data_IF_596755731217
#
_entry.id   IF_596755731217
#
_cell.length_a   1.000
_cell.length_b   1.000
_cell.length_c   1.000
_cell.angle_alpha   90.00
_cell.angle_beta   90.00
_cell.angle_gamma   90.00
#
_symmetry.space_group_name_H-M   'P 1'
#
loop_
_entity.id
_entity.type
_entity.pdbx_description
1 polymer ?
#
# COMPACT_ATOMS: atom_id res chain seq x y z
N UNK A 1 -16.03 -14.99 2.72
CA UNK A 1 -16.13 -16.34 3.18
C UNK A 1 -15.80 -16.05 4.69
N UNK A 2 -14.12 -15.53 5.95
CA UNK A 2 -14.12 -15.46 6.83
C UNK A 2 -15.08 -14.39 7.96
N UNK A 3 -15.50 -13.45 7.16
CA UNK A 3 -16.92 -12.80 8.10
C UNK A 3 -17.61 -13.68 8.59
N UNK A 4 -18.28 -14.24 7.34
CA UNK A 4 -19.56 -15.09 7.68
C UNK A 4 -20.91 -14.21 6.66
N UNK A 5 -22.17 -14.78 6.65
CA UNK A 5 -23.08 -14.15 6.64
C UNK A 5 -23.01 -12.97 7.61
N UNK A 6 -23.67 -12.94 8.85
CA UNK A 6 -23.76 -12.41 9.87
C UNK A 6 -22.91 -11.25 10.27
N UNK A 7 -21.97 -11.42 9.69
CA UNK A 7 -20.60 -9.95 10.13
C UNK A 7 -20.88 -9.22 8.94
N UNK A 8 -20.83 -7.24 9.24
CA UNK A 8 -20.49 -6.47 8.33
C UNK A 8 -19.05 -5.93 8.40
N UNK A 9 -18.84 -6.05 7.04
CA UNK A 9 -17.22 -5.49 6.30
C UNK A 9 -17.84 -4.20 5.72
N UNK A 10 -16.84 -3.24 6.34
CA UNK A 10 -17.04 -1.79 5.75
C UNK A 10 -15.72 -1.45 5.35
N UNK A 11 -15.43 -1.20 4.05
CA UNK A 11 -14.61 -0.90 2.89
C UNK A 11 -14.63 0.56 2.89
N UNK A 12 -13.45 1.26 3.12
CA UNK A 12 -13.28 2.62 3.18
C UNK A 12 -11.75 3.10 2.12
N UNK A 13 -12.42 4.22 1.19
CA UNK A 13 -11.03 4.48 -0.02
C UNK A 13 -11.55 5.96 0.02
N UNK A 14 -10.78 6.82 0.12
CA UNK A 14 -11.40 8.47 -0.57
C UNK A 14 -11.84 8.67 -2.47
N UNK A 15 -11.64 7.69 -3.11
CA UNK A 15 -11.41 7.24 -4.26
C UNK A 15 -12.40 6.67 -4.60
N UNK A 16 -13.86 7.72 -5.07
CA UNK A 16 -15.01 6.90 -5.52
C UNK A 16 -14.65 6.03 -6.93
N UNK A 17 -13.91 6.43 -7.78
CA UNK A 17 -13.48 5.14 -8.86
C UNK A 17 -13.22 3.55 -7.90
N UNK A 18 -12.26 3.88 -7.13
CA UNK A 18 -11.60 2.44 -6.33
C UNK A 18 -13.02 1.86 -5.64
N UNK A 19 -13.90 3.02 -5.40
CA UNK A 19 -15.55 2.46 -4.81
C UNK A 19 -15.86 1.96 -5.55
N UNK A 20 -16.32 1.90 -6.61
CA UNK A 20 -16.95 2.05 -7.60
C UNK A 20 -16.70 0.11 -8.52
N UNK A 21 -15.45 0.26 -8.52
CA UNK A 21 -14.87 -1.15 -8.66
C UNK A 21 -14.77 -2.13 -8.09
N UNK A 22 -14.58 -1.72 -6.64
CA UNK A 22 -14.90 -2.77 -5.28
C UNK A 22 -16.42 -3.12 -5.68
N UNK A 23 -17.38 -2.34 -5.30
CA UNK A 23 -19.17 -2.56 -5.61
C UNK A 23 -18.93 -3.34 -6.48
N UNK A 24 -18.50 -3.06 -7.73
CA UNK A 24 -18.73 -4.61 -8.71
C UNK A 24 -18.20 -5.95 -8.51
N UNK A 25 -16.96 -6.02 -7.72
CA UNK A 25 -16.08 -7.14 -7.05
C UNK A 25 -17.43 -8.13 -6.29
N UNK A 26 -17.68 -6.90 -5.00
CA UNK A 26 -18.29 -7.26 -4.32
C UNK A 26 -20.12 -7.22 -4.02
N UNK A 27 -20.17 -7.26 -5.30
CA UNK A 27 -22.01 -7.34 -5.92
C UNK A 27 -22.76 -8.37 -5.57
N UNK A 28 -21.99 -9.69 -5.13
CA UNK A 28 -22.52 -10.90 -4.64
C UNK A 28 -22.66 -11.15 -3.07
N UNK A 29 -22.35 -9.61 -2.32
CA UNK A 29 -22.17 -10.07 -0.97
C UNK A 29 -22.54 -8.74 -0.58
N UNK A 30 -23.68 -8.61 0.29
CA UNK A 30 -24.91 -7.68 0.67
C UNK A 30 -24.26 -7.26 2.21
N UNK A 31 -23.53 -7.98 2.56
CA UNK A 31 -22.66 -7.39 3.88
C UNK A 31 -21.91 -6.74 4.04
N UNK A 32 -21.51 -6.19 2.79
CA UNK A 32 -20.41 -4.83 2.38
C UNK A 32 -20.76 -3.90 2.50
N UNK A 33 -20.11 -2.38 3.31
CA UNK A 33 -20.43 -1.19 3.00
C UNK A 33 -19.14 -0.47 2.28
N UNK A 34 -19.62 -0.06 1.97
CA UNK A 34 -18.22 0.95 1.09
C UNK A 34 -18.59 2.32 1.49
N UNK A 35 -18.02 2.95 1.42
CA UNK A 35 -17.88 4.71 2.79
C UNK A 35 -16.83 5.28 1.96
N UNK A 36 -16.97 6.11 1.46
CA UNK A 36 -15.88 7.12 0.57
C UNK A 36 -16.10 7.86 1.60
N UNK A 37 -14.66 7.75 2.34
CA UNK A 37 -13.83 8.08 3.50
C UNK A 37 -11.92 8.18 3.33
N UNK A 38 -11.85 8.92 4.20
CA UNK A 38 -10.13 8.97 4.36
C UNK A 38 -10.21 8.02 5.70
N UNK A 39 -8.83 7.31 5.72
CA UNK A 39 -9.38 6.34 6.88
C UNK A 39 -8.94 7.13 8.34
N UNK A 40 -8.49 8.48 8.36
CA UNK A 40 -8.08 9.40 9.39
C UNK A 40 -9.74 10.02 10.15
N UNK A 41 -10.48 9.84 8.96
CA UNK A 41 -12.21 10.29 9.29
C UNK A 41 -12.95 9.11 9.22
N UNK A 42 -13.17 7.83 9.80
CA UNK A 42 -13.97 6.85 9.34
C UNK A 42 -16.03 6.84 9.54
N UNK A 43 -16.02 7.93 10.05
CA UNK A 43 -17.22 8.25 10.84
C UNK A 43 -17.99 7.27 11.04
N UNK A 44 -17.39 6.02 11.23
CA UNK A 44 -17.60 4.75 12.43
C UNK A 44 -17.79 4.82 13.59
N UNK A 45 -18.58 4.47 14.49
CA UNK A 45 -18.81 4.49 15.98
C UNK A 45 -17.80 3.72 16.40
N UNK A 46 -17.27 4.32 18.12
CA UNK A 46 -16.21 3.80 18.58
C UNK A 46 -16.13 2.37 18.86
N UNK A 47 -15.40 1.38 18.74
CA UNK A 47 -15.72 0.03 19.45
C UNK A 47 -16.70 -0.72 19.00
N UNK A 48 -16.77 -0.36 17.57
CA UNK A 48 -17.87 -1.24 16.67
C UNK A 48 -17.00 -2.13 16.20
N UNK A 49 -16.01 -2.64 15.44
CA UNK A 49 -15.36 -3.46 14.51
C UNK A 49 -14.33 -4.54 15.63
N UNK A 50 -14.40 -5.71 15.15
CA UNK A 50 -13.65 -6.61 15.86
C UNK A 50 -12.45 -6.77 15.38
N UNK A 51 -11.87 -6.39 14.07
CA UNK A 51 -10.72 -6.61 13.32
C UNK A 51 -10.56 -5.13 12.09
N UNK A 52 -9.48 -4.91 11.67
CA UNK A 52 -9.01 -3.91 10.41
C UNK A 52 -8.13 -4.49 10.14
N UNK A 53 -8.13 -4.07 8.57
CA UNK A 53 -6.96 -4.71 7.90
C UNK A 53 -6.49 -3.43 6.92
N UNK A 54 -5.25 -3.17 7.06
CA UNK A 54 -4.93 -1.92 5.41
C UNK A 54 -3.86 -3.07 4.69
N UNK A 55 -3.73 -2.57 3.59
CA UNK A 55 -3.17 -3.15 2.60
C UNK A 55 -2.86 -1.77 1.69
N UNK A 56 -1.28 -1.52 1.42
CA UNK A 56 -0.82 -0.92 0.76
C UNK A 56 -1.43 0.48 0.72
N UNK A 57 -2.38 1.27 1.91
CA UNK A 57 -2.72 2.47 2.14
C UNK A 57 -1.91 3.52 2.92
N UNK A 58 -1.78 2.97 3.90
CA UNK A 58 -1.27 3.60 5.30
C UNK A 58 0.19 4.47 4.94
N UNK A 59 1.48 3.95 4.03
CA UNK A 59 1.83 4.41 3.29
C UNK A 59 2.10 5.47 2.65
N UNK A 60 0.81 5.65 2.20
CA UNK A 60 0.22 7.06 1.13
C UNK A 60 -0.18 8.29 2.21
N UNK A 61 -0.44 8.11 3.53
CA UNK A 61 -1.07 9.27 4.18
C UNK A 61 -0.20 9.73 4.90
N UNK A 62 -0.23 11.19 4.79
CA UNK A 62 0.88 11.93 5.49
C UNK A 62 0.73 11.78 6.73
N UNK A 63 -0.08 12.29 7.26
CA UNK A 63 -0.47 12.27 8.75
C UNK A 63 -0.72 10.42 9.01
N UNK A 64 0.01 9.32 9.51
CA UNK A 64 -0.41 7.81 9.59
C UNK A 64 -0.96 7.91 10.94
N UNK A 65 -0.55 9.07 11.86
CA UNK A 65 -0.66 8.84 13.29
C UNK A 65 -1.91 9.33 13.54
N UNK A 66 -3.03 10.00 12.77
CA UNK A 66 -4.13 10.25 12.60
C UNK A 66 -5.06 9.47 12.21
N UNK A 67 -4.40 8.31 11.37
CA UNK A 67 -5.50 7.52 10.83
C UNK A 67 -4.74 6.10 12.18
N UNK A 68 -3.88 5.92 12.86
CA UNK A 68 -4.24 4.92 13.84
C UNK A 68 -4.55 4.88 14.64
N UNK A 69 -4.65 6.09 15.14
CA UNK A 69 -5.71 6.30 16.23
C UNK A 69 -7.24 6.41 15.96
N UNK A 70 -7.75 6.58 14.74
CA UNK A 70 -8.99 6.33 14.27
C UNK A 70 -9.12 5.02 14.18
N UNK A 71 -8.35 4.01 13.95
CA UNK A 71 -8.20 2.85 13.68
C UNK A 71 -8.52 2.03 15.28
N UNK A 72 -7.63 2.83 15.79
CA UNK A 72 -7.64 1.98 17.29
C UNK A 72 -8.77 2.87 18.15
N UNK A 73 -9.82 4.14 17.95
CA UNK A 73 -10.94 4.05 18.16
C UNK A 73 -11.90 3.45 18.13
N UNK A 74 -12.20 2.98 16.17
CA UNK A 74 -12.98 2.25 15.99
C UNK A 74 -12.77 1.02 16.83
N UNK A 75 -11.67 0.19 17.03
CA UNK A 75 -11.43 -1.59 17.26
C UNK A 75 -12.79 -1.32 18.92
N UNK A 76 -12.77 -2.29 19.07
CA UNK A 76 -13.32 -3.21 20.11
C UNK A 76 -11.66 -3.22 21.30
N UNK A 77 -11.98 -3.41 22.38
CA UNK A 77 -11.05 -3.44 23.09
C UNK A 77 -10.97 -5.49 23.11
N UNK A 78 -9.30 -5.23 22.72
CA UNK A 78 -9.12 -7.10 22.02
C UNK A 78 -8.90 -7.08 20.84
N UNK A 79 -9.41 -5.93 19.96
CA UNK A 79 -9.59 -6.32 18.51
C UNK A 79 -8.55 -6.51 17.41
N UNK A 80 -8.24 -7.20 16.60
CA UNK A 80 -6.84 -7.37 15.54
C UNK A 80 -6.92 -6.17 14.41
N UNK A 81 -5.25 -5.32 14.25
CA UNK A 81 -5.18 -4.80 13.42
C UNK A 81 -4.26 -5.50 12.48
N UNK A 82 -4.08 -5.67 11.03
CA UNK A 82 -3.71 -6.07 10.10
C UNK A 82 -3.11 -5.17 9.12
N UNK A 83 -1.59 -4.61 8.96
CA UNK A 83 -1.43 -3.93 8.42
C UNK A 83 -0.51 -4.66 6.96
N UNK A 84 -0.35 -4.53 5.93
CA UNK A 84 0.24 -4.94 4.77
C UNK A 84 0.94 -3.96 3.80
N UNK A 85 1.94 -3.81 4.09
CA UNK A 85 2.69 -2.58 3.55
C UNK A 85 4.54 -2.80 2.98
N UNK A 86 4.70 -1.95 1.66
CA UNK A 86 6.11 -2.09 1.42
C UNK A 86 7.02 -1.56 1.87
N UNK A 87 8.06 -2.15 2.32
CA UNK A 87 9.93 -1.53 2.38
C UNK A 87 9.85 -0.64 1.41
N UNK A 88 9.67 0.42 0.66
CA UNK A 88 9.42 1.17 -0.45
C UNK A 88 10.91 1.11 -0.74
N UNK A 89 12.14 1.79 0.30
CA UNK A 89 13.81 1.91 0.12
C UNK A 89 13.97 0.73 0.04
N UNK A 90 13.55 -0.86 0.22
CA UNK A 90 14.22 -1.90 0.00
C UNK A 90 13.70 -2.48 -1.66
N UNK A 91 12.72 -1.70 -2.53
CA UNK A 91 12.35 -1.93 -3.73
C UNK A 91 13.55 -1.68 -5.13
N UNK A 92 13.90 -2.64 -5.55
CA UNK A 92 15.11 -1.98 -6.14
C UNK A 92 15.10 -2.85 -7.69
N UNK A 93 14.87 -2.31 -8.88
CA UNK A 93 15.29 -2.96 -10.25
C UNK A 93 16.79 -3.61 -10.18
N UNK A 94 17.02 -4.25 -10.43
CA UNK A 94 18.41 -4.72 -11.07
C UNK A 94 18.49 -4.54 -12.46
N UNK A 95 19.64 -4.51 -13.41
CA UNK A 95 19.87 -4.98 -14.59
C UNK A 95 20.09 -3.42 -15.53
N UNK A 96 19.92 -2.16 -15.11
CA UNK A 96 19.82 -0.85 -15.54
C UNK A 96 21.77 -0.04 -14.91
N UNK A 97 22.06 0.58 -15.60
CA UNK A 97 23.17 1.15 -15.16
C UNK A 97 22.90 2.02 -13.69
N UNK A 98 23.41 1.87 -12.79
CA UNK A 98 23.56 2.47 -11.35
C UNK A 98 23.31 3.58 -10.93
N UNK A 99 23.70 4.95 -12.02
CA UNK A 99 23.53 6.26 -11.53
C UNK A 99 22.07 6.24 -12.12
N UNK A 100 21.49 5.99 -13.44
CA UNK A 100 20.26 6.06 -13.64
C UNK A 100 19.63 5.06 -12.95
N UNK A 101 19.94 3.94 -12.69
CA UNK A 101 18.38 3.43 -11.78
C UNK A 101 18.51 4.20 -10.12
N UNK A 102 19.79 4.70 -9.66
CA UNK A 102 19.34 5.68 -8.57
C UNK A 102 18.57 6.45 -8.69
N UNK A 103 18.77 7.20 -9.77
CA UNK A 103 17.87 8.28 -10.53
C UNK A 103 16.34 8.01 -10.50
N UNK A 104 15.48 7.39 -10.92
CA UNK A 104 14.73 6.44 -11.10
C UNK A 104 14.35 6.34 -9.83
N UNK A 105 14.43 5.71 -8.81
CA UNK A 105 14.26 5.39 -7.47
C UNK A 105 14.37 6.69 -6.48
N UNK A 106 15.10 6.92 -6.62
CA UNK A 106 14.90 8.52 -6.02
C UNK A 106 13.79 9.40 -5.94
N UNK A 107 13.69 9.66 -7.67
CA UNK A 107 12.12 10.28 -8.11
C UNK A 107 11.54 9.24 -7.38
N UNK A 108 11.05 7.81 -7.74
CA UNK A 108 10.02 7.10 -7.05
C UNK A 108 9.73 7.12 -5.46
N UNK A 109 11.09 7.62 -4.55
CA UNK A 109 10.46 7.93 -3.14
C UNK A 109 9.46 9.06 -2.80
N UNK A 110 9.16 9.64 -3.71
CA UNK A 110 8.01 10.90 -3.78
C UNK A 110 6.92 10.48 -3.71
N UNK A 111 6.54 9.07 -4.61
CA UNK A 111 5.09 8.42 -4.21
C UNK A 111 4.41 8.24 -3.11
N UNK A 112 5.05 7.61 -2.13
CA UNK A 112 4.37 7.41 -1.19
C UNK A 112 5.21 8.48 0.11
N UNK A 113 4.27 8.67 1.42
CA UNK A 113 4.69 9.42 2.37
C UNK A 113 5.77 9.49 3.43
N UNK A 114 5.34 7.66 3.48
CA UNK A 114 6.35 6.71 4.65
C UNK A 114 7.18 5.51 3.69
N UNK A 115 8.17 5.78 3.56
CA UNK A 115 8.84 4.63 2.80
C UNK A 115 8.85 3.64 3.66
N UNK A 116 9.15 3.65 4.92
CA UNK A 116 9.57 2.11 5.76
C UNK A 116 8.42 2.51 6.53
N UNK A 117 7.32 2.60 6.40
CA UNK A 117 6.31 2.38 7.36
C UNK A 117 6.55 0.93 8.32
N UNK A 118 6.44 -0.28 7.38
CA UNK A 118 6.64 -1.89 8.23
C UNK A 118 7.37 -1.20 9.70
N UNK A 119 8.64 -0.49 9.41
CA UNK A 119 9.70 -0.21 10.64
C UNK A 119 9.45 0.59 11.26
N UNK A 120 8.42 1.21 11.73
CA UNK A 120 7.90 2.33 12.50
C UNK A 120 6.79 1.81 12.83
N UNK A 121 6.25 1.20 12.03
CA UNK A 121 4.66 1.01 12.62
C UNK A 121 4.22 -0.23 13.96
N UNK A 122 5.11 -0.88 14.12
CA UNK A 122 5.13 -1.68 15.75
C UNK A 122 5.12 -0.56 16.94
N UNK A 123 6.27 0.80 16.68
CA UNK A 123 6.29 1.28 17.55
C UNK A 123 5.41 2.42 18.03
N UNK A 124 4.45 2.78 16.32
CA UNK A 124 3.39 3.61 16.65
C UNK A 124 2.31 2.61 17.59
N UNK A 125 1.80 1.34 17.32
CA UNK A 125 1.00 0.81 17.65
C UNK A 125 0.79 0.37 19.10
N UNK A 126 2.26 0.11 19.80
CA UNK A 126 2.92 -0.08 21.30
C UNK A 126 2.33 1.31 21.90
N UNK A 127 2.11 2.31 21.39
CA UNK A 127 2.39 3.91 22.06
C UNK A 127 0.58 3.83 22.19
N UNK A 128 -0.27 3.10 21.38
CA UNK A 128 -1.85 3.26 21.37
C UNK A 128 -2.32 2.15 22.15
N UNK A 129 -1.25 1.53 22.95
CA UNK A 129 -1.75 0.37 23.65
C UNK A 129 -2.05 -1.32 23.13
N UNK A 130 -1.83 -1.24 21.29
CA UNK A 130 -1.19 -2.71 21.02
C UNK A 130 -0.47 -3.64 21.73
N UNK A 131 -0.95 -4.87 21.87
CA UNK A 131 -0.13 -5.95 22.44
C UNK A 131 0.16 -7.46 21.27
N UNK A 132 0.69 -7.60 21.83
CA UNK A 132 1.40 -8.97 20.83
C UNK A 132 1.67 -8.73 19.07
N UNK A 133 2.11 -7.51 19.02
CA UNK A 133 2.71 -7.25 17.97
C UNK A 133 3.80 -8.29 17.33
N UNK A 134 3.03 -8.77 15.92
CA UNK A 134 4.03 -9.63 15.08
C UNK A 134 4.49 -8.98 13.65
N UNK A 135 5.87 -8.93 13.70
CA UNK A 135 6.08 -8.69 11.87
C UNK A 135 6.38 -10.11 11.20
N UNK A 136 5.77 -9.92 10.02
CA UNK A 136 5.72 -11.52 9.04
C UNK A 136 6.75 -10.58 7.59
N UNK A 137 8.36 -10.65 8.09
CA UNK A 137 8.62 -10.35 6.59
C UNK A 137 8.28 -11.23 5.38
N UNK A 138 8.04 -10.67 4.30
CA UNK A 138 7.92 -11.57 3.11
C UNK A 138 9.10 -10.76 2.30
N UNK A 139 10.01 -11.40 1.94
CA UNK A 139 11.19 -11.03 0.67
C UNK A 139 10.98 -12.09 -0.60
N UNK A 140 10.93 -11.40 -1.99
CA UNK A 140 10.67 -12.42 -3.08
C UNK A 140 11.70 -11.24 -3.83
N UNK A 141 11.79 -12.38 -4.99
CA UNK A 141 12.93 -12.00 -6.03
C UNK A 141 11.73 -11.94 -7.10
N UNK A 142 11.75 -10.95 -8.28
CA UNK A 142 11.04 -11.20 -9.62
C UNK A 142 12.11 -11.51 -10.61
N UNK A 143 12.69 -12.30 -11.07
CA UNK A 143 13.15 -12.46 -12.41
C UNK A 143 12.66 -12.90 -13.47
N UNK A 144 11.62 -12.51 -13.87
CA UNK A 144 11.29 -12.46 -15.09
C UNK A 144 9.62 -11.13 -15.03
N UNK A 145 9.74 -10.64 -16.36
CA UNK A 145 9.15 -9.12 -16.35
C UNK A 145 8.18 -9.61 -17.82
N UNK A 146 7.62 -10.61 -18.13
CA UNK A 146 6.32 -11.16 -18.96
C UNK A 146 5.24 -9.71 -18.05
N UNK A 147 4.38 -9.71 -19.54
CA UNK A 147 3.25 -8.86 -19.29
C UNK A 147 2.36 -8.69 -18.26
N UNK A 148 2.26 -9.69 -17.50
CA UNK A 148 1.51 -9.86 -16.41
C UNK A 148 2.09 -10.01 -15.36
N UNK A 149 3.34 -9.73 -15.08
CA UNK A 149 4.50 -9.98 -14.01
C UNK A 149 4.30 -8.58 -12.86
N UNK A 150 4.13 -8.87 -11.74
CA UNK A 150 4.30 -7.21 -10.61
C UNK A 150 5.36 -6.42 -11.48
N UNK A 151 6.55 -7.02 -11.77
CA UNK A 151 7.53 -6.59 -12.11
C UNK A 151 7.27 -5.40 -13.30
N UNK A 152 7.03 -5.98 -14.36
CA UNK A 152 6.46 -4.90 -15.36
C UNK A 152 5.44 -3.97 -14.95
N UNK A 153 4.21 -4.29 -14.22
CA UNK A 153 3.52 -3.22 -13.63
C UNK A 153 4.58 -2.38 -12.52
N UNK A 154 4.99 -2.39 -12.29
CA UNK A 154 6.04 -1.87 -11.35
C UNK A 154 6.85 -0.65 -11.91
N UNK A 155 7.67 -1.48 -13.25
CA UNK A 155 8.59 -0.61 -13.68
C UNK A 155 7.73 0.74 -14.35
N UNK A 156 6.18 0.06 -15.17
CA UNK A 156 5.77 1.22 -15.54
C UNK A 156 5.05 2.51 -14.63
N UNK A 157 4.87 2.33 -13.86
CA UNK A 157 4.30 2.90 -12.38
C UNK A 157 5.39 3.73 -12.25
N UNK A 158 6.63 3.18 -12.14
CA UNK A 158 8.08 3.90 -11.60
C UNK A 158 8.41 5.03 -12.81
N UNK A 159 8.05 4.44 -14.03
CA UNK A 159 8.81 4.96 -15.08
C UNK A 159 7.66 6.17 -15.18
N UNK A 160 6.47 6.14 -15.55
CA UNK A 160 5.58 7.51 -15.40
C UNK A 160 5.56 8.22 -13.90
N UNK A 161 6.22 7.79 -13.17
CA UNK A 161 6.27 9.02 -11.37
C UNK A 161 7.35 9.54 -11.98
N UNK A 162 8.72 8.95 -12.87
CA UNK A 162 10.02 9.61 -12.76
C UNK A 162 10.14 11.09 -13.52
N UNK A 163 8.85 10.87 -14.38
CA UNK A 163 8.31 11.49 -15.54
C UNK A 163 7.64 13.10 -14.71
N UNK A 164 7.07 12.64 -13.47
CA UNK A 164 6.46 13.55 -13.13
C UNK A 164 6.90 14.60 -12.01
N UNK A 165 8.35 13.71 -11.78
CA UNK A 165 9.60 14.25 -10.77
C UNK A 165 10.23 15.12 -11.94
N UNK A 166 10.59 15.10 -13.14
CA UNK A 166 11.39 15.48 -13.93
C UNK A 166 12.64 15.02 -14.50
N UNK A 167 12.68 13.51 -14.58
CA UNK A 167 13.17 13.11 -15.15
C UNK A 167 13.21 12.33 -16.68
N UNK A 168 14.23 13.03 -17.21
CA UNK A 168 13.65 13.09 -19.02
C UNK A 168 13.23 11.93 -19.52
N UNK A 169 11.89 12.01 -20.54
CA UNK A 169 11.85 10.84 -21.32
C UNK A 169 12.53 9.92 -21.80
N UNK A 170 13.77 10.36 -21.97
CA UNK A 170 14.90 9.76 -22.99
C UNK A 170 15.59 9.11 -21.62
N UNK A 171 15.99 9.52 -20.81
CA UNK A 171 16.39 8.89 -19.52
C UNK A 171 15.70 7.16 -19.33
N UNK A 172 14.42 7.79 -19.24
CA UNK A 172 13.12 6.67 -18.39
C UNK A 172 13.12 5.83 -19.46
N UNK A 173 13.25 6.27 -21.37
CA UNK A 173 13.15 4.77 -21.88
C UNK A 173 15.17 4.09 -22.05
N UNK A 174 15.51 4.93 -21.48
CA UNK A 174 16.90 4.27 -21.57
C UNK A 174 16.96 3.27 -20.67
N UNK A 175 16.61 3.51 -19.40
CA UNK A 175 16.26 2.55 -18.19
C UNK A 175 15.31 1.49 -18.54
N UNK A 176 14.55 1.34 -19.29
CA UNK A 176 13.55 0.31 -19.77
C UNK A 176 14.13 -0.17 -20.53
N UNK A 177 14.87 0.41 -21.33
CA UNK A 177 15.79 -0.82 -22.39
C UNK A 177 16.84 -0.82 -22.09
N UNK A 178 17.27 -1.04 -20.44
CA UNK A 178 18.59 -1.20 -20.15
C UNK A 178 17.65 -2.64 -19.01
N UNK A 179 16.92 -2.48 -18.20
CA UNK A 179 16.28 -3.60 -17.89
C UNK A 179 15.50 -4.67 -18.42
N UNK A 180 15.12 -4.34 -20.09
CA UNK A 180 15.01 -5.13 -20.79
C UNK A 180 16.03 -6.17 -21.20
N UNK A 181 17.23 -5.61 -21.82
CA UNK A 181 18.64 -6.31 -21.83
C UNK A 181 18.73 -7.27 -21.24
N UNK A 182 18.49 -7.07 -19.42
CA UNK A 182 19.46 -7.22 -18.47
C UNK A 182 18.37 -8.99 -18.31
N UNK A 183 17.14 -9.02 -18.72
CA UNK A 183 16.30 -10.28 -18.90
C UNK A 183 16.85 -11.36 -20.16
N UNK A 184 17.68 -10.55 -20.58
CA UNK A 184 18.30 -11.66 -21.80
C UNK A 184 19.41 -12.57 -20.94
#
# INVERSE_FOLDING_TARGET
KAVGVAGTIYGLDPSKTQLDQASKRCSEFENIRLIERNADDSQLQSDCCHSATSTQALEYIPDVDISLDEITRILKPGGAFVNVSILWDHFKFHGADHRLNERIHEAFRAHCSHQMLPMELPGKLERRGFKNIQDQPLAFVITRRDENSPAHYSEAVMANFALTQGVSEAEVLDWKSQLEKAEQ
#
